data_IF_388846732024
#
_entry.id   IF_388846732024
#
_cell.length_a   1.000
_cell.length_b   1.000
_cell.length_c   1.000
_cell.angle_alpha   90.00
_cell.angle_beta   90.00
_cell.angle_gamma   90.00
#
_symmetry.space_group_name_H-M   'P 1'
#
loop_
_entity.id
_entity.type
_entity.pdbx_description
1 polymer ?
#
# COMPACT_ATOMS: atom_id res chain seq x y z
N UNK A 1 -2.62 -61.01 -25.48
CA UNK A 1 -2.93 -59.37 -26.10
C UNK A 1 -3.42 -58.25 -25.13
N UNK A 2 -4.16 -58.51 -23.83
CA UNK A 2 -5.07 -57.46 -22.92
C UNK A 2 -3.68 -57.06 -22.05
N UNK A 3 -2.85 -57.73 -21.31
CA UNK A 3 -1.82 -57.12 -21.08
C UNK A 3 -0.88 -56.11 -21.62
N UNK A 4 -0.37 -56.35 -22.76
CA UNK A 4 0.38 -55.45 -23.45
C UNK A 4 -0.55 -54.30 -23.70
N UNK A 5 -1.83 -54.34 -24.06
CA UNK A 5 -2.50 -53.08 -24.72
C UNK A 5 -2.84 -51.95 -22.59
N UNK A 6 -2.85 -52.66 -21.51
CA UNK A 6 -2.94 -52.54 -20.35
C UNK A 6 -1.52 -51.25 -20.04
N UNK A 7 -0.47 -51.90 -20.51
CA UNK A 7 0.88 -51.50 -20.29
C UNK A 7 1.57 -50.46 -21.15
N UNK A 8 0.85 -50.39 -22.53
CA UNK A 8 0.89 -48.89 -23.30
C UNK A 8 -0.20 -47.85 -23.36
N UNK A 9 -1.11 -48.24 -22.37
CA UNK A 9 -2.43 -47.36 -21.45
C UNK A 9 -1.52 -46.72 -20.47
N UNK A 10 -0.63 -47.45 -19.80
CA UNK A 10 -0.39 -46.95 -18.47
C UNK A 10 0.97 -46.04 -18.78
N UNK A 11 1.29 -46.43 -19.48
CA UNK A 11 2.52 -45.27 -20.21
C UNK A 11 2.43 -44.32 -21.35
N UNK A 12 1.28 -44.39 -21.58
CA UNK A 12 0.43 -42.92 -22.13
C UNK A 12 -0.37 -41.75 -21.16
N UNK A 13 -0.57 -43.08 -20.44
CA UNK A 13 -1.25 -41.95 -19.14
C UNK A 13 0.09 -41.42 -18.11
N UNK A 14 1.20 -41.84 -17.86
CA UNK A 14 2.36 -41.31 -17.42
C UNK A 14 2.41 -40.25 -18.27
N UNK A 15 3.00 -40.27 -19.62
CA UNK A 15 3.34 -39.21 -20.54
C UNK A 15 2.54 -38.25 -20.21
N UNK A 16 1.31 -38.39 -20.50
CA UNK A 16 -0.05 -37.80 -20.38
C UNK A 16 0.58 -36.41 -19.17
N UNK A 17 0.44 -37.14 -18.17
CA UNK A 17 0.72 -36.51 -16.92
C UNK A 17 1.86 -35.56 -16.58
N UNK A 18 2.96 -36.38 -17.05
CA UNK A 18 4.44 -35.42 -17.10
C UNK A 18 4.65 -34.29 -17.75
N UNK A 19 3.92 -34.66 -19.09
CA UNK A 19 3.84 -33.30 -19.96
C UNK A 19 2.27 -32.20 -19.12
N UNK A 20 1.64 -32.43 -18.83
CA UNK A 20 0.50 -31.51 -18.42
C UNK A 20 1.24 -30.95 -16.86
N UNK A 21 2.42 -31.91 -16.06
CA UNK A 21 2.58 -31.18 -15.05
C UNK A 21 4.63 -30.30 -15.38
N UNK A 22 4.66 -30.90 -16.74
CA UNK A 22 5.96 -30.03 -17.26
C UNK A 22 4.91 -28.29 -17.80
N UNK A 23 3.67 -28.52 -18.51
CA UNK A 23 3.44 -27.63 -18.63
C UNK A 23 2.71 -26.45 -17.56
N UNK A 24 2.57 -27.32 -17.10
CA UNK A 24 1.72 -26.46 -15.61
C UNK A 24 3.75 -25.63 -14.80
N UNK A 25 4.43 -26.19 -14.94
CA UNK A 25 5.84 -25.97 -14.03
C UNK A 25 6.39 -24.90 -15.39
N UNK A 26 5.85 -25.13 -16.68
CA UNK A 26 6.85 -24.03 -17.69
C UNK A 26 6.05 -22.78 -17.22
N UNK A 27 4.67 -22.93 -17.42
CA UNK A 27 3.81 -21.72 -17.41
C UNK A 27 4.02 -21.13 -16.25
N UNK A 28 4.18 -21.91 -15.09
CA UNK A 28 5.05 -21.40 -13.41
C UNK A 28 6.11 -20.55 -13.50
N UNK A 29 6.96 -21.16 -14.61
CA UNK A 29 8.18 -20.42 -14.59
C UNK A 29 8.10 -19.70 -15.37
N UNK A 30 7.27 -19.21 -16.52
CA UNK A 30 7.21 -18.25 -17.66
C UNK A 30 6.38 -17.13 -17.11
N UNK A 31 5.58 -17.55 -15.75
CA UNK A 31 5.06 -15.80 -15.08
C UNK A 31 6.41 -16.15 -14.23
N UNK A 32 7.39 -14.84 -15.26
CA UNK A 32 8.03 -13.55 -14.47
C UNK A 32 7.77 -13.14 -13.32
N UNK A 33 8.27 -13.76 -12.33
CA UNK A 33 8.25 -12.76 -11.05
C UNK A 33 9.13 -12.02 -11.35
N UNK A 34 8.82 -10.82 -11.97
CA UNK A 34 8.78 -9.56 -11.75
C UNK A 34 8.03 -9.33 -10.30
N UNK A 35 9.13 -10.03 -9.39
CA UNK A 35 8.46 -9.94 -7.60
C UNK A 35 8.69 -7.79 -7.49
N UNK A 36 8.14 -7.06 -8.02
CA UNK A 36 7.98 -5.47 -8.00
C UNK A 36 7.07 -5.38 -7.48
N UNK A 37 7.58 -4.99 -6.20
CA UNK A 37 5.94 -4.62 -5.68
C UNK A 37 5.74 -3.12 -5.15
N UNK A 38 4.74 -2.57 -5.83
CA UNK A 38 4.72 -0.90 -5.92
C UNK A 38 3.70 -0.87 -4.68
N UNK A 39 4.22 -0.24 -3.41
CA UNK A 39 3.05 0.38 -2.61
C UNK A 39 3.27 1.87 -2.59
N UNK A 40 1.45 2.28 -2.54
CA UNK A 40 1.35 3.32 -2.66
C UNK A 40 1.48 3.90 -1.11
N UNK A 41 2.43 4.92 -0.52
CA UNK A 41 2.04 5.36 0.87
C UNK A 41 1.29 5.96 1.19
N UNK A 42 0.65 6.56 2.37
CA UNK A 42 -0.20 7.65 2.66
C UNK A 42 0.54 8.47 2.98
N UNK A 43 1.65 8.54 3.32
CA UNK A 43 2.56 9.39 3.58
C UNK A 43 3.52 10.13 2.87
N UNK A 44 3.24 9.97 1.41
CA UNK A 44 3.87 10.83 0.03
C UNK A 44 2.53 10.11 -0.93
N UNK A 45 1.27 10.68 -1.44
CA UNK A 45 0.37 9.96 -2.44
C UNK A 45 0.97 10.05 -3.54
N UNK A 46 1.69 10.41 -3.64
CA UNK A 46 2.26 11.58 -5.10
C UNK A 46 3.06 10.62 -5.81
N UNK A 47 4.03 9.46 -4.78
CA UNK A 47 5.21 8.75 -5.40
C UNK A 47 4.88 7.50 -5.16
N UNK A 48 4.72 6.28 -6.61
CA UNK A 48 5.16 5.41 -6.24
C UNK A 48 6.25 4.65 -6.85
N UNK A 49 6.95 3.62 -6.02
CA UNK A 49 8.33 3.25 -5.80
C UNK A 49 8.20 1.89 -6.18
N UNK A 50 9.33 1.56 -6.67
CA UNK A 50 9.21 0.07 -7.35
C UNK A 50 11.14 -0.06 -6.90
N UNK A 51 11.61 -0.82 -7.48
CA UNK A 51 13.28 -1.61 -7.19
C UNK A 51 13.84 -0.31 -8.66
N UNK A 52 13.61 -0.22 -9.52
CA UNK A 52 13.95 0.35 -11.49
C UNK A 52 13.59 1.81 -11.69
N UNK A 53 12.64 2.21 -10.46
CA UNK A 53 12.02 3.50 -10.78
C UNK A 53 11.29 3.99 -9.81
N UNK A 54 11.06 5.50 -10.03
CA UNK A 54 9.74 6.18 -9.18
C UNK A 54 8.87 6.64 -10.17
N UNK A 55 7.67 6.46 -9.94
CA UNK A 55 6.59 6.61 -10.62
C UNK A 55 6.10 8.07 -9.79
N UNK A 56 5.67 9.96 -10.31
CA UNK A 56 4.91 10.63 -9.67
C UNK A 56 4.87 11.72 -10.45
N UNK A 57 3.43 12.24 -9.77
CA UNK A 57 2.73 13.59 -10.14
C UNK A 57 3.49 14.84 -10.09
N UNK A 58 3.90 15.36 -10.57
CA UNK A 58 4.48 16.81 -10.20
C UNK A 58 3.37 17.81 -10.21
N UNK A 59 3.33 19.11 -9.20
CA UNK A 59 2.22 20.13 -9.18
C UNK A 59 1.85 20.39 -10.05
N UNK A 60 1.94 20.13 -11.63
CA UNK A 60 0.87 19.86 -12.69
C UNK A 60 0.18 19.16 -12.97
N UNK A 61 -0.14 17.99 -12.46
CA UNK A 61 -0.29 16.63 -12.58
C UNK A 61 0.11 15.91 -14.06
N UNK A 62 1.51 16.73 -14.32
CA UNK A 62 2.16 15.37 -15.10
C UNK A 62 2.92 14.29 -14.89
N UNK A 63 2.54 13.45 -15.37
CA UNK A 63 3.58 12.48 -14.84
C UNK A 63 4.89 11.93 -15.13
N UNK A 64 5.77 12.01 -13.94
CA UNK A 64 7.29 11.54 -14.56
C UNK A 64 7.51 10.07 -13.87
N UNK A 65 8.93 9.78 -14.57
CA UNK A 65 9.14 8.56 -13.94
C UNK A 65 10.87 8.79 -13.45
N UNK A 66 11.15 8.71 -12.54
CA UNK A 66 12.77 8.49 -11.67
C UNK A 66 13.33 7.13 -12.30
N UNK A 67 14.60 7.37 -13.29
CA UNK A 67 15.38 6.14 -13.64
C UNK A 67 16.02 5.94 -11.79
N UNK A 68 16.01 4.57 -11.18
CA UNK A 68 16.80 4.15 -9.66
C UNK A 68 18.41 4.09 -10.05
N UNK A 69 18.70 4.01 -11.38
CA UNK A 69 20.46 3.47 -11.69
C UNK A 69 20.67 4.71 -11.77
N UNK A 70 20.35 5.78 -13.08
CA UNK A 70 20.65 6.76 -13.55
C UNK A 70 20.74 7.70 -12.50
N UNK A 71 19.34 7.69 -11.65
CA UNK A 71 18.91 9.11 -11.60
C UNK A 71 18.51 10.26 -12.03
N UNK A 72 17.68 9.76 -13.48
CA UNK A 72 17.35 10.62 -14.34
C UNK A 72 15.61 10.79 -14.15
N UNK A 73 15.22 12.12 -14.24
CA UNK A 73 13.82 12.50 -14.29
C UNK A 73 13.42 12.52 -15.44
N UNK A 74 12.29 11.74 -16.05
CA UNK A 74 12.04 11.80 -17.19
C UNK A 74 10.44 11.91 -17.27
N UNK A 75 9.50 13.16 -18.08
CA UNK A 75 8.49 13.30 -18.52
C UNK A 75 7.98 11.79 -19.03
N UNK A 76 6.68 11.02 -18.41
CA UNK A 76 6.34 9.86 -18.74
C UNK A 76 5.69 9.78 -19.95
N UNK A 77 6.10 10.54 -21.44
CA UNK A 77 5.31 11.21 -22.18
C UNK A 77 6.42 11.35 -23.32
N UNK A 78 6.84 10.49 -24.47
CA UNK A 78 7.58 10.19 -26.08
C UNK A 78 6.80 10.94 -27.06
N UNK A 79 5.61 11.69 -26.79
CA UNK A 79 4.84 12.45 -28.16
C UNK A 79 5.63 13.26 -28.32
N UNK A 80 5.83 13.55 -29.68
CA UNK A 80 6.92 14.73 -30.30
C UNK A 80 6.44 15.93 -30.31
N UNK A 81 7.29 16.91 -29.75
CA UNK A 81 6.46 18.02 -29.60
C UNK A 81 5.62 18.69 -28.72
N UNK A 82 5.93 17.73 -27.46
CA UNK A 82 5.03 18.10 -26.61
C UNK A 82 5.60 18.71 -25.80
N UNK A 83 4.16 19.98 -25.52
CA UNK A 83 4.80 21.17 -24.41
C UNK A 83 4.84 20.40 -23.22
N UNK A 84 4.52 19.46 -22.41
CA UNK A 84 4.16 18.82 -21.24
C UNK A 84 3.15 19.46 -20.27
N UNK A 85 1.82 19.91 -21.35
CA UNK A 85 1.43 20.91 -20.39
C UNK A 85 0.43 20.30 -19.53
N UNK A 86 -0.06 20.54 -18.09
CA UNK A 86 -0.82 19.60 -17.10
C UNK A 86 -1.94 20.42 -16.89
N UNK A 87 -2.98 20.03 -16.17
CA UNK A 87 -4.20 20.55 -15.45
C UNK A 87 -3.73 22.05 -14.95
N UNK A 88 -5.00 22.57 -15.61
CA UNK A 88 -5.30 24.04 -15.06
C UNK A 88 -6.29 24.93 -14.81
N UNK A 89 -6.65 25.86 -14.08
CA UNK A 89 -8.07 26.44 -15.04
C UNK A 89 -7.98 26.67 -16.13
N UNK A 90 -7.19 26.64 -16.16
CA UNK A 90 -7.71 27.99 -17.98
C UNK A 90 -6.99 25.81 -19.24
N UNK A 91 -6.65 25.26 -18.33
CA UNK A 91 -6.61 24.15 -19.26
C UNK A 91 -6.90 22.87 -18.84
N UNK A 92 -8.07 22.86 -19.04
CA UNK A 92 -8.98 21.27 -18.37
C UNK A 92 -8.55 20.06 -18.92
N UNK A 93 -8.45 20.23 -20.12
CA UNK A 93 -8.24 19.00 -20.85
C UNK A 93 -7.01 19.04 -21.68
N UNK A 94 -5.48 18.75 -21.16
CA UNK A 94 -4.56 18.85 -21.56
C UNK A 94 -4.49 17.59 -22.74
N UNK A 95 -3.54 18.16 -23.46
CA UNK A 95 -3.10 17.35 -24.68
C UNK A 95 -2.01 16.42 -24.28
N UNK A 96 -1.49 16.53 -23.30
CA UNK A 96 -0.03 15.85 -22.82
C UNK A 96 -0.45 13.99 -22.39
N UNK A 97 -0.11 13.03 -23.16
CA UNK A 97 -0.37 11.72 -22.55
C UNK A 97 -0.40 11.53 -21.10
N UNK A 98 1.31 12.18 -20.74
CA UNK A 98 1.26 12.21 -19.24
C UNK A 98 0.71 13.00 -18.22
N UNK A 99 -0.36 13.87 -18.76
CA UNK A 99 -1.35 14.70 -17.81
C UNK A 99 -2.59 13.84 -17.38
N UNK A 100 -2.11 14.01 -15.40
CA UNK A 100 -3.77 13.24 -14.76
C UNK A 100 -4.12 14.61 -14.35
N UNK A 101 -5.33 14.51 -14.42
CA UNK A 101 -6.38 14.93 -12.91
C UNK A 101 -6.14 14.79 -11.66
N UNK A 102 -6.23 13.18 -11.67
CA UNK A 102 -6.05 12.39 -10.57
C UNK A 102 -5.48 11.49 -10.63
N UNK A 103 -4.41 10.69 -10.08
CA UNK A 103 -3.93 9.41 -10.04
C UNK A 103 -3.56 8.80 -8.66
N UNK A 104 -3.86 7.01 -8.15
CA UNK A 104 -3.33 6.77 -7.05
C UNK A 104 -2.79 5.31 -7.40
N UNK A 105 -1.72 5.39 -7.01
CA UNK A 105 -1.27 3.76 -7.49
C UNK A 105 -0.67 3.19 -8.08
N UNK A 106 -0.13 4.36 -9.64
CA UNK A 106 0.66 3.75 -10.93
C UNK A 106 1.38 2.71 -10.82
N UNK A 107 1.67 1.88 -11.83
CA UNK A 107 2.52 0.99 -12.06
C UNK A 107 2.34 0.53 -13.50
N UNK A 108 3.76 0.59 -13.78
CA UNK A 108 4.12 0.20 -15.15
C UNK A 108 4.16 -1.80 -15.16
N UNK A 109 3.76 -2.46 -15.69
CA UNK A 109 3.13 -3.98 -15.60
C UNK A 109 3.05 -4.55 -17.23
N UNK A 110 3.91 -5.16 -17.76
CA UNK A 110 3.94 -6.35 -18.80
C UNK A 110 3.59 -4.68 -20.06
N UNK A 111 4.52 -3.90 -19.85
CA UNK A 111 4.48 -2.89 -21.20
C UNK A 111 3.14 -1.91 -20.82
N UNK A 112 2.60 -2.06 -19.93
CA UNK A 112 1.21 -0.88 -19.80
C UNK A 112 1.53 0.10 -18.41
N UNK A 113 0.96 0.99 -18.19
CA UNK A 113 0.69 1.93 -17.28
C UNK A 113 -0.43 1.41 -16.88
N UNK A 114 -0.59 0.81 -15.55
CA UNK A 114 -1.94 0.69 -14.72
C UNK A 114 -1.89 1.81 -13.58
N UNK A 115 -2.99 2.49 -13.68
CA UNK A 115 -3.27 3.20 -12.27
C UNK A 115 -4.67 3.50 -12.03
N UNK A 116 -4.62 3.92 -10.45
CA UNK A 116 -6.29 4.03 -10.15
C UNK A 116 -6.66 5.40 -10.29
N UNK A 117 -7.79 6.07 -10.31
CA UNK A 117 -7.97 7.38 -10.30
C UNK A 117 -9.35 7.94 -11.38
N UNK A 118 -10.01 8.77 -11.22
CA UNK A 118 -10.84 9.65 -12.03
C UNK A 118 -10.62 11.00 -13.06
N UNK A 119 -11.33 10.90 -14.11
CA UNK A 119 -11.05 12.42 -14.94
C UNK A 119 -11.44 13.64 -14.32
N UNK A 120 -11.14 14.54 -15.07
CA UNK A 120 -11.83 16.08 -13.85
C UNK A 120 -13.18 16.06 -14.75
N UNK A 121 -13.97 15.41 -15.68
CA UNK A 121 -15.32 15.71 -16.00
C UNK A 121 -16.22 14.20 -15.19
N UNK A 122 -15.74 13.50 -14.04
CA UNK A 122 -15.91 12.34 -13.79
C UNK A 122 -17.18 12.75 -12.39
N UNK A 123 -17.82 12.09 -12.11
CA UNK A 123 -18.18 11.97 -10.28
C UNK A 123 -16.98 11.68 -9.49
N UNK A 124 -16.35 12.33 -8.54
CA UNK A 124 -15.33 12.34 -7.99
C UNK A 124 -15.78 10.92 -6.65
N UNK A 125 -16.54 10.55 -6.77
CA UNK A 125 -16.99 9.38 -5.89
C UNK A 125 -16.86 8.33 -6.05
N UNK A 126 -16.44 7.88 -7.91
CA UNK A 126 -15.97 6.63 -8.11
C UNK A 126 -14.53 6.61 -8.57
N UNK A 127 -14.47 5.53 -8.50
CA UNK A 127 -12.61 5.49 -9.43
C UNK A 127 -12.74 4.50 -9.95
N UNK A 128 -11.82 4.52 -10.89
CA UNK A 128 -11.58 3.41 -12.31
C UNK A 128 -10.33 3.16 -12.03
N UNK A 129 -9.87 1.95 -12.73
CA UNK A 129 -8.44 1.23 -12.96
C UNK A 129 -8.54 1.81 -14.31
N UNK A 130 -7.50 2.54 -14.78
CA UNK A 130 -7.43 2.68 -16.14
C UNK A 130 -5.77 1.75 -16.76
N UNK A 131 -6.14 1.98 -17.94
CA UNK A 131 -4.49 1.06 -18.55
C UNK A 131 -4.34 2.06 -19.66
N UNK A 132 -3.47 2.72 -19.73
CA UNK A 132 -2.50 2.72 -21.21
C UNK A 132 -1.38 2.23 -21.47
N UNK A 133 -1.03 2.60 -22.87
CA UNK A 133 0.12 1.99 -23.53
C UNK A 133 1.61 2.94 -22.64
N UNK A 134 2.69 2.08 -22.93
CA UNK A 134 3.59 3.05 -22.03
C UNK A 134 4.40 3.56 -22.91
N UNK A 135 3.93 3.90 -23.92
CA UNK A 135 4.05 5.67 -24.64
C UNK A 135 2.70 6.67 -24.33
N UNK A 136 1.55 6.68 -23.83
CA UNK A 136 0.84 7.46 -22.91
C UNK A 136 -0.43 7.21 -23.81
N UNK A 137 -0.53 5.91 -24.71
CA UNK A 137 -1.78 6.42 -25.88
C UNK A 137 -2.86 5.03 -25.15
N UNK A 138 -3.78 5.37 -25.66
CA UNK A 138 -4.71 3.92 -25.28
C UNK A 138 -5.26 3.91 -24.15
N UNK A 139 -5.17 5.49 -23.66
CA UNK A 139 -5.78 5.33 -22.34
C UNK A 139 -7.20 4.80 -22.52
N UNK A 140 -7.98 4.11 -21.84
CA UNK A 140 -9.04 3.69 -21.68
C UNK A 140 -9.59 2.82 -19.99
N UNK A 141 -10.23 3.14 -19.44
CA UNK A 141 -11.27 2.74 -18.28
C UNK A 141 -11.26 0.96 -18.21
N UNK A 142 -11.28 0.38 -17.20
CA UNK A 142 -11.38 -1.22 -16.89
C UNK A 142 -11.73 -1.65 -16.27
N UNK A 143 -11.96 -1.38 -15.00
CA UNK A 143 -12.72 -2.02 -13.88
C UNK A 143 -13.17 -0.72 -13.35
N UNK A 144 -14.47 -0.72 -12.87
CA UNK A 144 -15.01 0.67 -11.66
C UNK A 144 -15.50 0.03 -10.26
N UNK A 145 -15.01 1.04 -9.68
CA UNK A 145 -14.24 1.17 -8.33
C UNK A 145 -15.64 1.81 -7.38
N UNK A 146 -17.54 0.99 -7.59
CA UNK A 146 -18.04 1.34 -7.09
C UNK A 146 -18.27 1.87 -5.49
N UNK A 147 -18.35 2.94 -5.08
CA UNK A 147 -18.50 3.26 -3.31
C UNK A 147 -17.17 3.15 -3.07
N UNK A 148 -15.50 3.77 -3.59
CA UNK A 148 -14.50 4.02 -3.41
C UNK A 148 -14.36 5.08 -3.78
N UNK A 149 -13.85 6.36 -2.52
CA UNK A 149 -14.25 7.89 -2.98
C UNK A 149 -12.51 8.43 -2.79
N UNK A 150 -11.91 7.42 -1.67
CA UNK A 150 -10.13 7.78 -1.47
C UNK A 150 -10.05 6.34 -1.07
N UNK A 151 -8.81 6.32 -2.50
CA UNK A 151 -7.66 4.90 -2.21
C UNK A 151 -6.56 5.27 -1.49
N UNK A 152 -6.23 4.73 -0.21
CA UNK A 152 -5.34 5.13 0.50
C UNK A 152 -4.27 4.55 0.58
N UNK A 153 -4.34 3.17 -0.31
CA UNK A 153 -3.01 2.63 -0.98
C UNK A 153 -3.15 1.72 -1.96
N UNK A 154 -1.91 1.41 -2.61
CA UNK A 154 -2.20 0.24 -3.24
C UNK A 154 -0.89 -0.43 -3.83
N UNK A 155 -1.51 -2.00 -4.23
CA UNK A 155 0.10 -2.59 -4.24
C UNK A 155 -0.84 -3.88 -5.08
N UNK A 156 0.88 -3.61 -6.53
CA UNK A 156 0.35 -4.57 -7.74
C UNK A 156 1.09 -5.51 -7.53
N UNK A 157 0.13 -7.14 -7.40
CA UNK A 157 1.21 -8.38 -7.07
C UNK A 157 0.51 -9.32 -7.65
N UNK A 158 1.22 -10.32 -8.68
CA UNK A 158 0.93 -11.35 -9.33
C UNK A 158 0.53 -10.55 -10.73
N UNK A 159 -1.11 -11.11 -10.40
CA UNK A 159 -1.68 -10.33 -11.36
C UNK A 159 -3.47 -9.54 -10.87
N UNK A 160 -2.93 -8.93 -9.86
CA UNK A 160 -4.15 -8.33 -8.85
C UNK A 160 -3.32 -7.01 -8.72
N UNK A 161 -4.47 -6.01 -8.66
CA UNK A 161 -4.30 -4.65 -8.19
C UNK A 161 -5.05 -4.40 -6.48
N UNK A 162 -4.32 -4.27 -5.58
CA UNK A 162 -5.04 -4.47 -4.22
C UNK A 162 -5.28 -3.15 -3.81
N UNK A 163 -6.05 -2.35 -3.28
CA UNK A 163 -5.98 -1.39 -3.04
C UNK A 163 -6.57 -1.25 -1.55
N UNK A 164 -6.77 -0.62 -0.84
CA UNK A 164 -7.35 0.02 0.65
C UNK A 164 -8.13 1.27 0.50
N UNK A 165 -9.34 1.77 0.69
CA UNK A 165 -10.03 2.75 0.54
C UNK A 165 -10.46 3.22 2.06
N UNK A 166 -11.09 4.38 2.16
CA UNK A 166 -12.18 4.91 2.86
C UNK A 166 -13.04 5.94 2.13
N UNK A 167 -14.44 5.89 2.55
CA UNK A 167 -15.46 6.73 2.49
C UNK A 167 -15.50 7.50 3.80
N UNK A 168 -16.09 9.08 3.08
CA UNK A 168 -16.32 9.99 4.14
C UNK A 168 -17.65 9.73 4.14
N UNK A 169 -18.13 10.59 4.93
CA UNK A 169 -19.41 11.14 4.77
C UNK A 169 -20.14 11.71 4.01
N UNK A 170 -21.36 12.20 3.69
CA UNK A 170 -21.90 13.23 2.56
C UNK A 170 -22.08 14.50 3.95
N UNK A 171 -21.48 15.70 3.23
CA UNK A 171 -21.90 16.65 4.33
C UNK A 171 -22.87 17.66 3.28
N UNK A 172 -23.74 18.43 3.74
CA UNK A 172 -24.25 19.10 3.02
C UNK A 172 -23.53 20.50 2.72
N UNK A 173 -24.22 21.33 2.61
CA UNK A 173 -23.13 23.05 2.14
C UNK A 173 -23.21 23.77 3.83
N UNK A 174 -24.36 23.17 4.68
CA UNK A 174 -23.51 24.14 5.92
C UNK A 174 -22.80 22.56 6.83
N UNK A 175 -21.74 21.76 6.91
CA UNK A 175 -21.32 21.25 7.07
C UNK A 175 -22.08 19.74 7.74
N UNK A 176 -23.27 19.95 7.71
CA UNK A 176 -23.80 18.96 8.60
C UNK A 176 -24.07 16.97 8.03
N UNK A 177 -23.83 16.56 8.50
CA UNK A 177 -23.99 14.89 7.57
C UNK A 177 -25.14 14.63 6.95
N UNK A 178 -25.75 14.18 6.07
CA UNK A 178 -26.59 14.00 5.14
C UNK A 178 -27.33 13.10 5.59
N UNK A 179 -26.45 11.68 5.67
CA UNK A 179 -26.97 10.73 5.97
C UNK A 179 -26.23 10.48 7.30
N UNK A 180 -27.33 9.09 8.17
CA UNK A 180 -26.86 9.24 8.95
C UNK A 180 -25.87 7.40 8.87
N UNK A 181 -25.19 7.60 7.51
CA UNK A 181 -23.92 6.48 7.31
C UNK A 181 -22.57 6.91 8.25
N UNK A 182 -21.86 6.08 8.67
CA UNK A 182 -20.65 6.02 9.16
C UNK A 182 -19.61 5.93 8.05
N UNK A 183 -18.70 6.45 8.41
CA UNK A 183 -17.63 6.60 7.44
C UNK A 183 -17.26 4.94 6.92
N UNK A 184 -16.68 4.60 5.94
CA UNK A 184 -16.06 3.01 5.59
C UNK A 184 -15.30 2.83 5.17
N UNK A 185 -14.08 1.72 5.35
CA UNK A 185 -13.07 1.63 4.96
C UNK A 185 -12.84 -0.13 4.50
N UNK A 186 -12.36 -0.34 3.57
CA UNK A 186 -12.02 -1.53 3.39
C UNK A 186 -10.58 -1.67 2.32
N UNK A 187 -10.92 -2.99 1.91
CA UNK A 187 -9.87 -3.44 0.66
C UNK A 187 -10.86 -3.96 -0.37
N UNK A 188 -10.20 -3.76 -2.15
CA UNK A 188 -10.53 -4.14 -3.17
C UNK A 188 -9.52 -4.66 -3.87
N UNK A 189 -9.33 -5.93 -4.54
CA UNK A 189 -9.02 -6.06 -5.35
C UNK A 189 -9.00 -6.32 -6.57
N UNK A 190 -8.14 -6.16 -7.96
CA UNK A 190 -8.96 -6.07 -9.55
C UNK A 190 -7.85 -7.06 -9.84
N UNK A 191 -8.78 -8.55 -10.47
CA UNK A 191 -8.05 -9.29 -10.95
C UNK A 191 -7.72 -8.53 -12.79
N UNK A 192 -6.43 -8.37 -13.10
CA UNK A 192 -6.21 -7.81 -14.19
C UNK A 192 -6.37 -8.66 -15.70
N UNK A 193 -6.33 -10.09 -15.63
CA UNK A 193 -6.89 -11.05 -16.51
C UNK A 193 -8.07 -10.72 -17.38
N UNK A 194 -9.33 -10.16 -16.10
CA UNK A 194 -10.70 -10.90 -16.26
C UNK A 194 -11.26 -8.62 -15.76
N UNK A 195 -10.44 -7.82 -15.32
CA UNK A 195 -11.11 -6.98 -14.37
C UNK A 195 -12.10 -7.08 -13.35
N UNK A 196 -12.41 -7.87 -12.98
CA UNK A 196 -13.44 -8.46 -11.94
C UNK A 196 -13.06 -7.84 -10.63
N UNK A 197 -13.55 -7.06 -9.88
CA UNK A 197 -13.53 -6.76 -8.82
C UNK A 197 -14.02 -7.36 -7.62
N UNK A 198 -13.02 -7.27 -6.68
CA UNK A 198 -13.77 -8.07 -5.45
C UNK A 198 -13.36 -7.16 -4.32
N UNK A 199 -14.17 -7.15 -2.91
CA UNK A 199 -14.40 -6.13 -2.33
C UNK A 199 -14.24 -6.94 -0.91
N UNK A 200 -13.61 -6.56 0.29
CA UNK A 200 -14.08 -7.06 1.56
C UNK A 200 -14.92 -6.73 2.19
N UNK A 201 -15.37 -7.26 3.00
CA UNK A 201 -16.30 -6.53 4.38
C UNK A 201 -16.08 -5.31 4.84
N UNK A 202 -16.88 -5.06 4.55
CA UNK A 202 -16.20 -2.73 5.07
C UNK A 202 -15.95 -2.85 6.75
N UNK A 203 -15.15 -1.90 7.05
CA UNK A 203 -14.84 -1.95 8.37
C UNK A 203 -15.98 -0.32 8.84
N UNK A 204 -16.79 -0.46 9.54
CA UNK A 204 -18.11 1.09 9.62
C UNK A 204 -17.08 1.73 10.91
N UNK A 205 -16.44 2.61 10.79
CA UNK A 205 -16.92 3.54 12.54
C UNK A 205 -16.42 4.79 12.25
N UNK A 206 -16.44 5.53 13.39
CA UNK A 206 -16.49 7.42 12.87
C UNK A 206 -15.08 7.62 12.09
N UNK A 207 -14.52 6.89 12.56
CA UNK A 207 -12.82 7.14 11.84
C UNK A 207 -12.10 5.61 11.67
N UNK A 208 -12.88 4.76 10.75
CA UNK A 208 -11.75 3.76 10.66
C UNK A 208 -10.90 3.82 9.35
N UNK A 209 -9.61 3.64 9.26
CA UNK A 209 -8.82 4.31 8.31
C UNK A 209 -7.73 2.21 8.25
N UNK A 210 -7.74 2.15 6.89
CA UNK A 210 -6.42 1.09 6.70
C UNK A 210 -5.44 1.79 6.24
N UNK A 211 -4.70 1.38 7.02
CA UNK A 211 -2.92 1.78 7.40
C UNK A 211 -2.00 0.96 6.38
N UNK A 212 -2.39 -0.34 6.29
CA UNK A 212 -1.28 -1.10 5.34
C UNK A 212 -2.02 -1.80 4.95
N UNK A 213 -1.06 -2.45 3.41
CA UNK A 213 -2.01 -3.64 3.16
C UNK A 213 -0.38 -4.55 2.43
N UNK A 214 -0.74 -5.82 2.77
CA UNK A 214 0.14 -6.68 2.10
C UNK A 214 -0.60 -7.96 1.16
N UNK A 215 0.08 -8.50 0.46
CA UNK A 215 -0.22 -9.54 -0.26
C UNK A 215 0.62 -10.85 -0.29
N UNK A 216 -0.05 -11.89 -0.06
CA UNK A 216 0.65 -13.63 0.08
C UNK A 216 -0.13 -14.35 -0.49
N UNK A 217 0.32 -15.34 -1.61
CA UNK A 217 -0.28 -16.40 -1.51
C UNK A 217 -2.07 -16.74 -1.61
N UNK A 218 -2.29 -15.25 -2.67
CA UNK A 218 -4.16 -15.13 -2.68
C UNK A 218 -4.71 -14.44 -1.55
N UNK A 219 -3.98 -14.33 -0.45
CA UNK A 219 -4.29 -13.63 0.53
C UNK A 219 -4.15 -12.60 0.96
N UNK A 220 -4.91 -11.31 1.18
CA UNK A 220 -4.56 -9.97 1.69
C UNK A 220 -5.12 -9.53 2.49
N UNK A 221 -3.71 -9.52 3.42
CA UNK A 221 -3.41 -8.51 4.95
C UNK A 221 -3.47 -7.55 4.83
N UNK A 222 -4.08 -6.86 6.05
CA UNK A 222 -4.38 -5.31 5.96
C UNK A 222 -4.35 -5.01 7.63
N UNK A 223 -3.83 -3.72 7.61
CA UNK A 223 -4.08 -3.02 9.20
C UNK A 223 -5.21 -2.24 9.01
N UNK A 224 -5.63 -2.24 10.52
CA UNK A 224 -6.74 -0.90 10.77
C UNK A 224 -6.45 -0.16 11.81
N UNK A 225 -7.19 0.90 12.06
CA UNK A 225 -7.17 2.12 12.70
C UNK A 225 -8.71 2.62 12.68
N UNK A 226 -9.25 2.17 14.29
CA UNK A 226 -10.43 2.48 14.07
C UNK A 226 -10.49 3.46 16.09
N UNK A 227 -11.14 4.14 15.98
CA UNK A 227 -11.31 5.27 17.30
C UNK A 227 -13.18 4.63 17.65
N UNK A 228 -13.44 5.06 18.53
CA UNK A 228 -15.00 5.30 19.69
C UNK A 228 -15.19 6.01 19.10
N UNK A 229 -16.90 6.22 18.88
CA UNK A 229 -17.83 7.08 18.93
C UNK A 229 -17.72 8.49 19.55
N UNK A 230 -16.96 8.18 21.68
CA UNK A 230 -16.97 9.27 21.76
C UNK A 230 -15.68 10.11 21.48
N UNK A 231 -14.61 9.43 20.54
CA UNK A 231 -13.08 10.01 20.32
C UNK A 231 -13.20 11.22 19.98
N UNK A 232 -14.69 11.05 18.29
CA UNK A 232 -14.61 12.13 17.67
C UNK A 232 -15.63 13.39 18.07
N UNK A 233 -16.82 13.00 18.84
CA UNK A 233 -16.74 13.83 19.74
C UNK A 233 -16.14 14.52 20.87
N UNK A 234 -14.69 14.29 21.61
CA UNK A 234 -14.17 14.85 22.11
C UNK A 234 -13.21 15.87 21.28
N UNK A 235 -12.91 15.32 20.38
CA UNK A 235 -11.81 15.90 19.33
C UNK A 235 -12.48 17.04 18.23
N UNK A 236 -14.17 17.38 18.69
CA UNK A 236 -14.77 18.67 17.53
C UNK A 236 -15.01 19.39 18.98
N UNK A 237 -15.35 18.91 20.11
CA UNK A 237 -15.00 19.55 20.82
C UNK A 237 -13.94 20.63 21.74
N UNK A 238 -13.01 20.02 21.59
CA UNK A 238 -11.84 20.49 22.45
C UNK A 238 -10.76 20.78 21.80
N UNK A 239 -10.48 20.62 20.09
CA UNK A 239 -9.92 20.33 19.36
C UNK A 239 -8.49 19.29 19.67
N UNK A 240 -7.57 19.81 19.07
CA UNK A 240 -6.31 18.77 19.17
C UNK A 240 -5.42 18.98 21.26
N UNK A 241 -6.00 19.09 22.05
CA UNK A 241 -5.66 19.46 23.42
C UNK A 241 -4.82 18.08 23.77
N UNK A 242 -4.10 18.20 24.87
CA UNK A 242 -2.71 17.02 25.28
C UNK A 242 -3.64 16.10 26.08
N UNK A 243 -5.06 16.24 26.51
CA UNK A 243 -5.98 15.66 26.99
C UNK A 243 -7.10 14.83 25.90
N UNK A 244 -7.53 15.59 24.82
CA UNK A 244 -8.14 14.86 23.88
C UNK A 244 -7.01 13.83 23.26
N UNK A 245 -6.04 14.09 22.72
CA UNK A 245 -4.81 13.35 22.07
C UNK A 245 -4.40 12.06 22.96
N UNK A 246 -4.72 12.25 24.46
CA UNK A 246 -4.22 10.92 25.63
C UNK A 246 -5.62 10.07 25.28
N UNK A 247 -6.69 10.57 25.61
CA UNK A 247 -8.00 9.94 24.87
C UNK A 247 -8.24 9.16 24.11
N UNK A 248 -7.58 9.73 23.19
CA UNK A 248 -7.89 9.17 21.37
C UNK A 248 -7.35 8.01 21.49
N UNK A 249 -5.89 8.30 21.97
CA UNK A 249 -4.86 6.86 22.14
C UNK A 249 -5.55 5.79 22.93
N UNK A 250 -6.16 6.23 24.50
CA UNK A 250 -6.27 5.12 25.36
C UNK A 250 -7.88 4.74 24.23
N UNK A 251 -8.62 5.00 23.81
CA UNK A 251 -9.45 4.19 22.95
C UNK A 251 -9.27 4.28 21.28
N UNK A 252 -8.31 4.24 20.71
CA UNK A 252 -7.62 3.40 19.19
C UNK A 252 -7.86 2.30 19.61
N UNK A 253 -8.27 1.48 18.66
CA UNK A 253 -8.10 -0.03 18.39
C UNK A 253 -7.45 -0.22 17.35
N UNK A 254 -6.61 -1.05 17.10
CA UNK A 254 -5.57 -1.35 15.56
C UNK A 254 -5.98 -3.11 15.84
N UNK A 255 -6.57 -3.30 14.41
CA UNK A 255 -6.82 -4.70 14.13
C UNK A 255 -5.87 -5.05 13.18
N UNK A 256 -5.49 -6.15 12.58
CA UNK A 256 -4.93 -6.70 11.66
C UNK A 256 -5.95 -7.92 10.65
N UNK A 257 -6.42 -7.94 9.97
CA UNK A 257 -7.29 -8.82 9.43
C UNK A 257 -6.25 -9.85 7.53
N UNK A 258 -7.11 -10.24 7.67
CA UNK A 258 -6.93 -10.85 6.43
C UNK A 258 -8.53 -11.18 5.17
N UNK A 259 -8.29 -11.48 4.15
CA UNK A 259 -8.71 -11.14 3.41
C UNK A 259 -8.77 -12.66 1.90
N UNK A 260 -9.19 -13.13 2.28
CA UNK A 260 -9.22 -14.58 1.31
C UNK A 260 -9.72 -14.25 -0.34
N UNK A 261 -9.08 -14.22 -1.19
CA UNK A 261 -9.77 -13.87 -2.64
C UNK A 261 -10.75 -15.02 -3.14
N UNK A 262 -10.14 -15.90 -2.85
CA UNK A 262 -10.97 -17.28 -3.95
C UNK A 262 -12.24 -17.64 -3.06
N UNK A 263 -12.15 -17.45 -1.39
CA UNK A 263 -13.57 -17.71 -0.24
C UNK A 263 -14.10 -16.09 -0.49
N UNK A 264 -14.17 -15.10 -1.06
CA UNK A 264 -14.13 -13.56 -0.76
C UNK A 264 -14.76 -13.44 0.85
N UNK A 265 -13.56 -13.88 1.67
CA UNK A 265 -13.84 -13.16 2.91
C UNK A 265 -13.02 -13.13 3.71
N UNK A 266 -13.34 -12.43 4.67
CA UNK A 266 -12.35 -11.60 5.62
C UNK A 266 -12.10 -12.40 7.15
N UNK A 267 -11.41 -12.29 7.92
CA UNK A 267 -11.42 -13.00 9.02
C UNK A 267 -9.87 -11.69 10.03
N UNK A 268 -10.87 -11.51 10.62
CA UNK A 268 -9.83 -10.66 12.05
C UNK A 268 -9.14 -11.65 12.73
N UNK A 269 -7.54 -11.26 12.17
CA UNK A 269 -6.45 -12.39 12.97
C UNK A 269 -6.19 -11.72 14.37
N UNK A 270 -6.74 -10.52 14.90
CA UNK A 270 -6.03 -9.84 15.85
C UNK A 270 -6.72 -8.49 16.00
N UNK A 271 -7.04 -8.22 17.18
CA UNK A 271 -7.53 -6.65 17.46
C UNK A 271 -6.46 -6.28 19.11
N UNK A 272 -5.79 -5.09 18.86
CA UNK A 272 -4.36 -4.35 19.74
C UNK A 272 -4.96 -3.18 20.05
N UNK A 273 -5.13 -3.03 21.43
CA UNK A 273 -5.61 -1.57 21.84
C UNK A 273 -4.21 -1.04 22.34
N UNK A 274 -3.97 0.29 23.06
CA UNK A 274 -2.76 1.16 23.26
C UNK A 274 -1.85 0.68 22.65
N UNK A 275 -1.76 0.89 21.67
CA UNK A 275 -0.54 0.81 20.48
C UNK A 275 -0.08 1.22 19.80
N UNK A 276 1.06 2.00 18.71
CA UNK A 276 1.41 2.86 18.31
C UNK A 276 1.67 2.28 16.63
N UNK A 277 1.57 2.78 15.85
CA UNK A 277 2.68 2.79 14.75
C UNK A 277 2.65 1.23 13.92
N UNK A 278 1.61 0.91 14.23
CA UNK A 278 0.86 -0.38 13.70
C UNK A 278 1.40 -0.77 12.39
N UNK A 279 2.22 -1.28 11.51
CA UNK A 279 3.02 -1.82 10.37
C UNK A 279 2.65 -3.14 10.20
N UNK A 280 1.97 -3.50 8.64
CA UNK A 280 2.38 -4.83 7.64
C UNK A 280 3.65 -5.01 7.35
N UNK A 281 4.39 -5.49 7.77
CA UNK A 281 6.02 -5.65 6.91
C UNK A 281 6.18 -7.24 6.67
N UNK A 282 6.05 -7.60 5.45
CA UNK A 282 6.00 -9.21 4.70
C UNK A 282 5.02 -9.85 5.26
N UNK A 283 4.06 -9.73 5.97
CA UNK A 283 2.68 -10.20 6.15
C UNK A 283 2.71 -10.50 7.82
N UNK A 284 3.93 -10.15 8.54
CA UNK A 284 3.61 -9.48 9.99
C UNK A 284 3.69 -8.48 10.19
N UNK A 285 2.54 -8.17 11.54
CA UNK A 285 2.14 -6.84 12.07
C UNK A 285 3.43 -6.54 13.22
N UNK A 286 4.24 -5.27 12.80
CA UNK A 286 5.13 -4.82 14.01
C UNK A 286 4.52 -3.03 14.44
N UNK A 287 4.77 -3.58 15.76
CA UNK A 287 4.11 -2.05 16.62
C UNK A 287 5.01 -1.77 17.59
N UNK A 288 4.45 -0.79 18.58
CA UNK A 288 4.96 -0.18 19.64
C UNK A 288 4.25 -0.07 20.49
N UNK A 289 4.65 -0.22 22.14
CA UNK A 289 3.38 0.26 23.30
C UNK A 289 4.42 0.77 24.25
N UNK A 290 4.12 0.80 25.35
CA UNK A 290 4.75 1.74 26.12
C UNK A 290 5.56 0.52 27.12
N UNK A 291 5.29 -1.16 26.77
CA UNK A 291 5.88 -1.91 27.22
C UNK A 291 6.69 -2.33 26.15
N UNK A 292 7.19 -1.87 25.01
CA UNK A 292 8.52 -1.93 23.41
C UNK A 292 7.93 -2.11 22.57
N UNK A 293 8.78 -2.82 22.03
CA UNK A 293 8.39 -3.15 20.42
C UNK A 293 8.51 -4.22 20.02
N UNK A 294 7.15 -4.90 19.33
CA UNK A 294 6.35 -6.13 19.35
C UNK A 294 6.34 -6.63 17.86
N UNK A 295 6.48 -8.26 17.39
CA UNK A 295 5.88 -8.82 16.22
C UNK A 295 4.59 -9.56 16.71
N UNK A 296 3.85 -9.45 15.95
CA UNK A 296 2.39 -10.37 15.91
C UNK A 296 2.44 -11.15 14.61
N UNK A 297 3.46 -12.00 14.46
CA UNK A 297 3.34 -13.26 13.36
C UNK A 297 1.93 -13.68 12.74
N UNK A 298 1.72 -13.67 11.95
CA UNK A 298 0.21 -13.79 11.46
C UNK A 298 -0.01 -15.26 10.57
N UNK A 299 0.70 -16.11 10.65
CA UNK A 299 0.71 -17.23 10.25
C UNK A 299 0.31 -17.82 11.61
N UNK A 300 1.24 -17.96 12.51
CA UNK A 300 1.06 -18.57 14.14
C UNK A 300 -0.20 -17.83 15.39
N UNK A 301 -0.43 -16.42 14.59
CA UNK A 301 -0.70 -15.60 15.21
C UNK A 301 -0.27 -15.36 16.50
N UNK A 302 0.93 -15.24 16.94
CA UNK A 302 1.43 -15.11 18.54
C UNK A 302 2.25 -13.63 17.97
N UNK A 303 2.26 -13.38 19.22
CA UNK A 303 2.99 -11.86 19.43
C UNK A 303 4.12 -12.28 20.74
N UNK A 304 5.65 -11.39 19.74
CA UNK A 304 7.16 -11.94 20.24
C UNK A 304 7.08 -10.50 20.48
N UNK A 305 7.72 -10.03 21.70
CA UNK A 305 8.84 -8.64 21.57
C UNK A 305 9.78 -8.44 20.67
N UNK A 306 10.53 -7.46 20.65
CA UNK A 306 11.60 -7.52 19.72
C UNK A 306 12.71 -7.29 20.81
N UNK A 307 13.85 -7.01 20.56
CA UNK A 307 15.51 -7.06 21.03
C UNK A 307 15.55 -5.83 21.16
N UNK A 308 14.85 -4.62 20.59
CA UNK A 308 15.02 -3.03 20.89
C UNK A 308 14.92 -2.32 22.05
N UNK A 309 16.21 -1.82 22.61
CA UNK A 309 16.24 -0.78 23.77
C UNK A 309 15.93 0.44 23.31
N UNK A 310 14.73 0.83 23.64
CA UNK A 310 14.04 2.04 23.72
C UNK A 310 13.55 2.72 25.20
N UNK A 311 14.72 2.41 25.85
CA UNK A 311 14.11 3.35 27.02
C UNK A 311 14.82 4.55 27.29
N UNK A 312 13.79 5.50 27.40
CA UNK A 312 13.98 7.03 27.56
C UNK A 312 14.41 7.76 26.28
N UNK A 313 14.01 6.71 25.07
CA UNK A 313 13.80 7.11 23.35
C UNK A 313 12.13 7.28 23.40
N UNK A 314 12.36 8.24 22.31
CA UNK A 314 10.92 7.92 21.10
C UNK A 314 11.52 7.42 19.98
N UNK A 315 10.39 6.93 19.13
CA UNK A 315 10.74 6.48 18.10
C UNK A 315 10.35 7.54 16.95
N UNK A 316 11.59 7.53 15.55
CA UNK A 316 11.57 8.34 14.93
C UNK A 316 10.60 8.03 13.44
N UNK A 317 9.91 8.45 13.11
CA UNK A 317 9.26 7.75 11.83
C UNK A 317 8.75 6.21 11.88
N UNK A 318 8.28 5.59 10.95
CA UNK A 318 7.63 4.12 11.01
C UNK A 318 8.92 2.87 11.08
N UNK A 319 8.59 2.03 11.60
CA UNK A 319 9.50 0.95 11.20
C UNK A 319 9.38 0.53 9.90
N UNK A 320 10.27 -0.16 9.09
CA UNK A 320 10.48 -0.52 7.55
C UNK A 320 11.15 -1.74 8.01
N UNK A 321 10.85 -2.56 6.93
CA UNK A 321 11.53 -4.37 6.91
C UNK A 321 12.65 -4.50 5.12
N UNK A 322 13.09 -4.81 5.02
CA UNK A 322 13.93 -5.25 3.49
C UNK A 322 14.61 -6.70 4.04
N UNK A 323 13.85 -8.20 3.28
CA UNK A 323 14.95 -9.12 3.48
C UNK A 323 14.50 -10.02 5.12
N UNK A 324 15.59 -10.12 5.46
CA UNK A 324 15.71 -10.02 7.00
C UNK A 324 16.34 -8.93 8.05
N UNK A 325 16.10 -7.31 7.26
CA UNK A 325 16.15 -6.63 8.30
C UNK A 325 15.34 -5.85 8.77
N UNK A 326 14.75 -5.35 9.68
CA UNK A 326 14.27 -4.14 10.71
C UNK A 326 14.81 -2.96 10.24
N UNK A 327 14.78 -1.81 9.99
CA UNK A 327 14.74 -0.35 9.98
C UNK A 327 14.04 0.25 11.19
N UNK A 328 14.60 1.32 11.64
CA UNK A 328 13.98 1.87 13.20
C UNK A 328 15.10 3.04 13.61
N UNK A 329 14.76 4.09 13.77
CA UNK A 329 15.18 5.42 14.20
C UNK A 329 14.54 5.58 15.50
N UNK A 330 15.71 5.84 16.27
CA UNK A 330 15.21 6.35 17.87
C UNK A 330 15.82 7.91 17.95
N UNK A 331 15.27 8.69 18.91
CA UNK A 331 15.79 9.93 19.16
C UNK A 331 15.59 9.76 20.90
N UNK A 332 16.55 10.48 21.52
CA UNK A 332 16.43 10.51 23.24
C UNK A 332 15.65 11.64 23.22
N UNK A 333 15.10 11.77 24.86
CA UNK A 333 14.52 13.04 24.89
C UNK A 333 15.08 14.25 25.11
N UNK A 334 14.47 15.18 24.81
CA UNK A 334 15.37 16.75 24.50
C UNK A 334 16.76 16.41 23.86
N UNK A 335 16.88 15.39 22.89
CA UNK A 335 18.46 15.66 21.69
C UNK A 335 17.94 16.11 20.72
N UNK A 336 19.13 16.55 20.26
CA UNK A 336 19.40 16.95 18.82
C UNK A 336 19.90 15.85 18.07
N UNK A 337 19.49 14.66 18.59
CA UNK A 337 20.44 13.39 17.64
C UNK A 337 18.99 12.63 17.25
N UNK A 338 19.07 11.85 16.08
CA UNK A 338 18.40 11.04 15.63
C UNK A 338 19.38 9.92 15.38
N UNK A 339 19.22 8.64 16.00
CA UNK A 339 19.78 7.33 15.70
C UNK A 339 19.34 6.44 14.74
N UNK A 340 20.03 6.29 13.75
CA UNK A 340 19.24 5.00 12.88
C UNK A 340 19.79 3.66 13.56
N UNK A 341 18.86 2.49 13.22
CA UNK A 341 19.14 1.16 13.55
C UNK A 341 18.95 0.12 12.39
N UNK A 342 19.52 -1.02 12.20
CA UNK A 342 18.91 -2.16 11.66
C UNK A 342 19.12 -3.50 12.90
N UNK A 343 17.87 -3.83 12.51
CA UNK A 343 17.65 -5.35 13.60
C UNK A 343 17.86 -6.39 12.68
N UNK A 344 18.52 -7.35 12.89
CA UNK A 344 18.40 -8.71 12.08
C UNK A 344 19.28 -9.95 13.52
N UNK A 345 18.51 -10.98 13.20
CA UNK A 345 18.29 -12.49 14.47
C UNK A 345 19.00 -11.66 16.17
N UNK A 346 18.07 -10.87 16.24
CA UNK A 346 18.23 -10.38 17.28
C UNK A 346 18.98 -9.39 17.90
N UNK A 347 19.72 -8.95 16.96
CA UNK A 347 20.75 -8.03 17.35
C UNK A 347 20.17 -6.87 16.60
N UNK A 348 20.78 -5.25 17.54
CA UNK A 348 20.71 -3.98 16.79
C UNK A 348 22.02 -4.33 16.57
N UNK A 349 22.17 -3.08 15.65
CA UNK A 349 23.15 -2.49 14.60
C UNK A 349 22.98 -1.12 14.34
N UNK A 350 23.79 -0.18 15.34
CA UNK A 350 24.07 1.12 14.78
C UNK A 350 24.39 1.78 13.22
N UNK A 351 23.95 2.13 12.32
CA UNK A 351 24.51 2.94 10.74
C UNK A 351 24.61 3.80 11.06
N UNK A 352 24.04 4.60 11.95
CA UNK A 352 24.17 6.30 11.45
C UNK A 352 23.64 7.24 12.62
N UNK A 353 23.96 8.49 12.95
CA UNK A 353 23.56 9.73 13.66
C UNK A 353 23.37 10.82 12.94
N UNK A 354 22.27 11.25 13.24
CA UNK A 354 21.97 12.89 12.19
C UNK A 354 21.22 13.80 13.44
N UNK A 355 21.91 14.70 13.22
CA UNK A 355 20.94 16.07 13.41
C UNK A 355 19.12 15.72 13.14
N UNK A 356 18.54 16.08 14.21
CA UNK A 356 17.10 16.22 13.65
C UNK A 356 16.79 17.38 12.91
N UNK A 357 17.23 18.65 12.53
CA UNK A 357 17.50 19.28 11.39
C UNK A 357 18.01 18.68 9.91
N UNK A 358 18.61 17.36 10.35
CA UNK A 358 19.09 16.68 8.98
C UNK A 358 18.46 15.46 9.15
N UNK A 359 17.75 14.68 10.17
CA UNK A 359 16.83 13.67 10.00
C UNK A 359 15.69 13.40 9.14
N UNK A 360 15.72 12.10 8.62
CA UNK A 360 14.79 11.66 7.78
C UNK A 360 14.15 10.50 8.19
N UNK A 361 12.62 10.67 7.66
CA UNK A 361 11.68 9.43 7.70
C UNK A 361 12.22 8.48 6.42
N UNK A 362 12.68 7.16 6.74
CA UNK A 362 12.56 6.14 5.62
C UNK A 362 10.74 6.15 4.78
N UNK A 363 11.19 6.48 4.04
CA UNK A 363 9.64 6.38 2.96
C UNK A 363 9.10 5.38 2.41
N UNK A 364 10.30 4.65 1.92
CA UNK A 364 10.07 3.09 1.26
C UNK A 364 11.36 2.60 1.26
N UNK A 365 11.59 0.90 1.27
CA UNK A 365 13.04 0.34 1.01
C UNK A 365 12.38 -0.73 0.07
N UNK A 366 13.19 -0.51 -1.53
CA UNK A 366 12.37 -1.54 -2.56
C UNK A 366 13.89 -2.30 -3.08
N UNK A 367 14.18 -3.45 -2.19
CA UNK A 367 15.29 -4.05 -3.11
C UNK A 367 16.72 -3.57 -1.88
N UNK A 368 17.53 -3.15 -2.95
CA UNK A 368 19.15 -2.28 -2.45
C UNK A 368 18.55 -0.82 -2.30
N UNK A 369 17.39 -0.16 -2.68
CA UNK A 369 17.05 0.99 -2.91
C UNK A 369 16.41 1.51 -1.69
N UNK A 370 17.30 2.44 -0.67
CA UNK A 370 16.02 3.36 0.39
C UNK A 370 15.90 4.73 -0.22
N UNK A 371 14.25 5.25 0.03
CA UNK A 371 14.46 6.34 -0.07
C UNK A 371 13.42 6.85 0.91
N UNK A 372 13.80 8.13 1.06
CA UNK A 372 14.16 9.25 2.36
C UNK A 372 13.47 10.53 2.16
N UNK A 373 12.44 11.01 2.88
CA UNK A 373 11.97 12.28 2.77
C UNK A 373 13.29 13.08 3.53
N UNK A 374 13.52 13.88 2.90
CA UNK A 374 14.57 15.30 2.68
C UNK A 374 13.37 16.45 2.71
N UNK A 375 13.55 17.42 4.08
CA UNK A 375 13.15 18.28 3.80
C UNK A 375 14.22 19.15 4.01
N UNK A 376 14.52 20.57 3.31
CA UNK A 376 15.28 21.25 2.76
C UNK A 376 15.18 22.31 3.96
#
# INVERSE_FOLDING_TARGET
MKKKRILIASIIFILITCIVTAVFIIKNKNRSTSNTVYTYSNVNPDYNYSEDNVLYLDGSGILHLIDTVSGKDIVYCDKPNCTHEGYSRTNQNPSCPAAFYGLSGAVIYNDHLYFIGNMSDEDMTIQYLYVMDSNGENRKKTAKLENVQHVKAVLYRDNYVIGAYSNSVELNDEGQIINDDKPEAGIFVIDLDNYKVYMSDKITSEQANITDIYYENGAVYYSTVRFGDDVTELMIEEGATADAESFAYDNMLNGIYQYDIADEKTTCLTEIDHINNLRLLDGDGYYSSKDGYFVFDTESRQTRQLPIDADGKTQYGPLKKSGDFLYYALSEENSDEVTYYRLKDDKSEELMKLSTEKAFGIENICGQSVYVNYTD
#
